data_IF_271746052773
#
_entry.id   IF_271746052773
#
_cell.length_a   1.000
_cell.length_b   1.000
_cell.length_c   1.000
_cell.angle_alpha   90.00
_cell.angle_beta   90.00
_cell.angle_gamma   90.00
#
_symmetry.space_group_name_H-M   'P 1'
#
loop_
_entity.id
_entity.type
_entity.pdbx_description
1 polymer ?
#
# COMPACT_ATOMS: atom_id res chain seq x y z
N UNK A 1 -7.38 17.47 -35.04
CA UNK A 1 -7.60 16.04 -34.16
C UNK A 1 -7.89 16.57 -32.67
N UNK A 2 -9.32 17.05 -32.27
CA UNK A 2 -9.64 16.54 -30.83
C UNK A 2 -9.39 15.60 -29.91
N UNK A 3 -8.35 15.14 -29.97
CA UNK A 3 -8.31 13.94 -28.96
C UNK A 3 -8.38 14.18 -27.50
N UNK A 4 -9.38 13.00 -26.78
CA UNK A 4 -10.08 13.26 -25.37
C UNK A 4 -8.28 12.88 -24.29
N UNK A 5 -8.14 13.86 -23.64
CA UNK A 5 -6.84 12.89 -23.56
C UNK A 5 -7.11 12.15 -21.90
N UNK A 6 -8.14 11.97 -21.36
CA UNK A 6 -8.85 11.07 -20.47
C UNK A 6 -9.60 10.07 -20.98
N UNK A 7 -9.29 9.82 -22.37
CA UNK A 7 -9.27 8.17 -23.15
C UNK A 7 -8.39 7.91 -23.69
N UNK A 8 -6.98 8.64 -23.99
CA UNK A 8 -5.76 8.05 -24.28
C UNK A 8 -4.95 7.42 -23.28
N UNK A 9 -5.58 7.06 -21.95
CA UNK A 9 -4.24 5.94 -21.18
C UNK A 9 -4.46 4.88 -21.55
N UNK A 10 -3.34 3.54 -21.53
CA UNK A 10 -3.39 2.16 -22.03
C UNK A 10 -3.42 1.60 -20.56
N UNK A 11 -5.65 1.58 -20.45
CA UNK A 11 -5.58 0.35 -19.56
C UNK A 11 -7.26 0.86 -20.31
N UNK A 12 -7.52 -0.68 -21.02
CA UNK A 12 -8.37 -1.32 -21.63
C UNK A 12 -8.65 0.46 -22.92
N UNK A 13 -7.92 0.76 -23.27
CA UNK A 13 -7.65 1.75 -24.60
C UNK A 13 -8.60 1.51 -25.77
N UNK A 14 -9.56 2.08 -26.20
CA UNK A 14 -10.07 2.27 -26.74
C UNK A 14 -11.45 0.92 -27.25
N UNK A 15 -11.94 0.32 -25.56
CA UNK A 15 -12.77 -0.62 -25.84
C UNK A 15 -14.18 -0.35 -25.12
N UNK A 16 -14.06 0.85 -24.98
CA UNK A 16 -15.60 1.20 -24.58
C UNK A 16 -16.12 2.23 -26.12
N UNK A 17 -17.42 2.34 -26.33
CA UNK A 17 -17.53 3.52 -26.96
C UNK A 17 -17.72 5.00 -26.82
N UNK A 18 -16.48 5.31 -26.85
CA UNK A 18 -15.78 6.37 -26.37
C UNK A 18 -15.55 7.18 -27.86
N UNK A 19 -15.47 8.56 -27.57
CA UNK A 19 -15.12 9.59 -28.51
C UNK A 19 -13.85 10.07 -28.39
N UNK A 20 -12.97 9.87 -29.43
CA UNK A 20 -11.43 10.70 -29.61
C UNK A 20 -10.73 10.19 -28.78
N UNK A 21 -10.21 8.71 -28.68
CA UNK A 21 -9.46 8.22 -28.14
C UNK A 21 -7.89 8.40 -28.19
N UNK A 22 -7.83 8.99 -29.32
CA UNK A 22 -6.54 8.85 -30.00
C UNK A 22 -5.88 8.25 -31.16
N UNK A 23 -5.19 7.94 -31.96
CA UNK A 23 -4.12 6.90 -32.54
C UNK A 23 -3.82 5.86 -32.57
N UNK A 24 -3.42 5.64 -31.27
CA UNK A 24 -2.96 4.48 -30.03
C UNK A 24 -3.02 5.44 -28.45
N UNK A 25 -2.89 4.55 -27.71
CA UNK A 25 -2.68 4.60 -26.32
C UNK A 25 -1.29 5.65 -26.16
N UNK A 26 -1.60 6.40 -25.39
CA UNK A 26 -0.35 7.66 -25.04
C UNK A 26 0.06 7.94 -26.46
N UNK A 27 -0.97 8.07 -27.52
CA UNK A 27 -0.33 9.10 -29.03
C UNK A 27 -0.45 10.42 -28.44
N UNK A 28 -0.97 11.15 -27.34
CA UNK A 28 -0.95 12.39 -26.98
C UNK A 28 0.32 12.75 -26.13
N UNK A 29 0.83 13.54 -26.10
CA UNK A 29 2.36 14.05 -25.80
C UNK A 29 2.12 14.36 -24.19
N UNK A 30 1.00 14.66 -23.61
CA UNK A 30 0.83 15.34 -22.64
C UNK A 30 0.40 14.12 -21.58
N UNK A 31 -0.38 12.53 -22.25
CA UNK A 31 -0.73 12.05 -21.66
C UNK A 31 0.97 10.84 -21.46
N UNK A 32 1.22 10.29 -22.39
CA UNK A 32 2.49 9.85 -22.45
C UNK A 32 3.50 10.43 -21.49
N UNK A 33 3.90 11.80 -21.23
CA UNK A 33 4.92 12.46 -20.23
C UNK A 33 3.97 11.80 -18.61
N UNK A 34 2.50 12.35 -18.58
CA UNK A 34 1.81 11.38 -17.35
C UNK A 34 2.44 10.65 -16.95
N UNK A 35 2.07 9.35 -17.65
CA UNK A 35 2.74 8.21 -17.92
C UNK A 35 4.40 7.57 -17.34
N UNK A 36 5.08 8.06 -18.20
CA UNK A 36 6.78 8.23 -17.76
C UNK A 36 6.59 8.76 -16.08
N UNK A 37 5.73 10.17 -15.79
CA UNK A 37 5.80 10.22 -14.59
C UNK A 37 5.73 9.60 -13.48
N UNK A 38 4.42 8.83 -13.89
CA UNK A 38 3.63 8.02 -13.12
C UNK A 38 4.74 6.91 -12.46
N UNK A 39 5.46 6.31 -13.52
CA UNK A 39 6.35 5.00 -14.09
C UNK A 39 7.87 5.00 -13.09
N UNK A 40 7.89 6.36 -13.50
CA UNK A 40 9.57 6.11 -13.30
C UNK A 40 9.89 7.75 -12.26
N UNK A 41 9.53 8.34 -11.50
CA UNK A 41 9.71 9.58 -10.92
C UNK A 41 8.38 8.80 -9.31
N UNK A 42 7.18 8.73 -9.55
CA UNK A 42 6.54 7.78 -8.47
C UNK A 42 5.72 6.60 -8.61
N UNK A 43 6.45 5.77 -9.16
CA UNK A 43 5.83 4.54 -8.97
C UNK A 43 5.71 3.94 -8.04
N UNK A 44 5.43 4.65 -6.84
CA UNK A 44 5.07 3.77 -5.39
C UNK A 44 4.09 4.85 -4.91
N UNK A 45 2.70 6.00 -5.38
CA UNK A 45 2.56 6.50 -5.06
C UNK A 45 1.06 5.94 -4.16
N UNK A 46 0.88 6.32 -2.63
CA UNK A 46 -0.36 5.91 -2.13
C UNK A 46 -1.69 6.71 -1.94
N UNK A 47 -1.51 7.84 -3.33
CA UNK A 47 -2.82 8.21 -3.74
C UNK A 47 -2.60 9.07 -5.24
N UNK A 48 -3.87 8.75 -5.79
CA UNK A 48 -3.78 9.45 -7.17
C UNK A 48 -4.64 10.43 -7.35
N UNK A 49 -5.02 11.49 -7.32
CA UNK A 49 -6.48 12.36 -7.46
C UNK A 49 -6.12 12.68 -8.76
N UNK A 50 -6.89 13.12 -9.92
CA UNK A 50 -7.04 13.87 -11.28
C UNK A 50 -8.16 14.34 -10.90
N UNK A 51 -8.25 15.92 -11.07
CA UNK A 51 -9.07 17.42 -11.42
C UNK A 51 -9.50 17.22 -12.78
N UNK A 52 -10.99 17.36 -12.30
CA UNK A 52 -12.04 17.54 -13.63
C UNK A 52 -12.73 18.29 -13.28
N UNK A 53 -13.72 19.24 -14.14
CA UNK A 53 -15.13 19.73 -13.77
C UNK A 53 -16.14 19.43 -14.61
N UNK A 54 -17.55 19.45 -14.08
CA UNK A 54 -18.37 19.39 -15.28
C UNK A 54 -19.48 19.00 -14.10
N UNK A 55 -19.23 18.08 -13.36
CA UNK A 55 -20.03 17.70 -12.18
C UNK A 55 -19.60 17.56 -11.05
N UNK A 56 -20.72 17.81 -9.88
CA UNK A 56 -20.02 17.74 -8.39
C UNK A 56 -20.02 16.43 -8.28
N UNK A 57 -18.74 15.51 -8.23
CA UNK A 57 -18.91 14.09 -7.71
C UNK A 57 -17.17 14.00 -7.67
N UNK A 58 -17.06 12.98 -7.04
CA UNK A 58 -15.59 12.30 -7.12
C UNK A 58 -16.12 10.48 -7.19
N UNK A 59 -15.34 10.13 -8.33
CA UNK A 59 -15.24 8.88 -8.58
C UNK A 59 -14.00 8.26 -8.68
N UNK A 60 -14.15 6.65 -8.40
CA UNK A 60 -13.18 6.12 -8.01
C UNK A 60 -13.64 4.54 -8.98
N UNK A 61 -12.33 4.16 -9.19
CA UNK A 61 -12.42 2.92 -10.20
C UNK A 61 -13.43 1.87 -10.15
N UNK A 62 -14.10 0.92 -11.06
CA UNK A 62 -13.72 1.51 -12.55
C UNK A 62 -14.87 2.14 -13.50
N UNK A 63 -14.31 2.61 -14.46
CA UNK A 63 -15.23 3.69 -15.85
C UNK A 63 -15.18 2.58 -16.36
N UNK A 64 -14.64 1.39 -16.53
CA UNK A 64 -15.34 0.53 -17.52
C UNK A 64 -16.05 -0.29 -17.58
N UNK A 65 -16.64 -1.14 -16.30
CA UNK A 65 -17.39 -2.02 -15.58
C UNK A 65 -18.13 -1.22 -14.19
N UNK A 66 -19.33 -1.78 -13.92
CA UNK A 66 -20.29 -1.83 -12.81
C UNK A 66 -19.65 -2.70 -11.51
N UNK A 67 -19.01 -3.19 -12.12
CA UNK A 67 -18.38 -4.13 -10.74
C UNK A 67 -17.16 -3.20 -10.04
N UNK A 68 -17.26 -3.71 -8.38
CA UNK A 68 -16.35 -2.68 -7.64
C UNK A 68 -14.84 -3.08 -7.65
N UNK A 69 -13.89 -2.20 -7.79
CA UNK A 69 -12.64 -3.00 -7.79
C UNK A 69 -12.23 -3.59 -6.26
N UNK A 70 -10.97 -4.24 -6.16
CA UNK A 70 -10.91 -5.27 -5.11
C UNK A 70 -10.56 -4.66 -4.06
N UNK A 71 -10.42 -2.78 -4.00
CA UNK A 71 -10.59 -2.37 -2.49
C UNK A 71 -11.65 -1.66 -2.50
N UNK A 72 -12.61 -2.09 -2.47
CA UNK A 72 -14.05 -1.31 -2.90
C UNK A 72 -14.61 -1.21 -1.26
N UNK A 73 -13.96 -1.78 -0.47
CA UNK A 73 -14.36 -1.42 1.21
C UNK A 73 -13.46 0.08 1.64
N UNK A 74 -12.37 -0.31 1.05
CA UNK A 74 -11.99 1.19 1.36
C UNK A 74 -12.20 2.38 0.79
N UNK A 75 -13.06 2.24 -0.60
CA UNK A 75 -13.54 3.40 -1.65
C UNK A 75 -14.94 3.78 -0.34
N UNK A 76 -15.60 2.62 -0.33
CA UNK A 76 -16.67 2.58 0.90
C UNK A 76 -16.50 3.54 2.19
N UNK A 77 -15.45 2.84 2.58
CA UNK A 77 -14.72 3.52 4.42
C UNK A 77 -15.07 4.93 3.60
N UNK A 78 -14.10 5.75 2.57
CA UNK A 78 -13.88 7.03 2.37
C UNK A 78 -14.71 7.55 2.16
N UNK A 79 -15.63 7.34 1.21
CA UNK A 79 -17.41 7.81 0.99
C UNK A 79 -18.17 7.82 2.56
N UNK A 80 -17.93 6.88 3.47
CA UNK A 80 -18.89 6.97 4.48
C UNK A 80 -18.54 7.98 5.39
N UNK A 81 -17.26 8.02 5.49
CA UNK A 81 -16.64 9.22 6.63
C UNK A 81 -17.10 10.75 6.01
N UNK A 82 -16.35 10.77 4.37
CA UNK A 82 -16.59 12.03 3.59
C UNK A 82 -18.24 12.41 4.35
N UNK A 83 -19.07 11.55 3.89
CA UNK A 83 -20.44 11.99 3.11
C UNK A 83 -20.85 12.26 5.32
N UNK A 84 -20.23 11.51 6.20
CA UNK A 84 -20.80 11.48 7.49
C UNK A 84 -19.95 13.04 8.15
N UNK A 85 -18.59 13.19 7.49
CA UNK A 85 -18.44 14.65 8.00
C UNK A 85 -18.22 15.52 7.87
N UNK A 86 -17.61 15.57 6.72
CA UNK A 86 -17.16 16.62 5.73
C UNK A 86 -17.89 17.13 4.90
N UNK A 87 -18.10 16.62 3.73
CA UNK A 87 -18.82 17.18 2.70
C UNK A 87 -20.13 15.87 1.93
N UNK A 88 -20.97 16.29 1.45
CA UNK A 88 -22.46 15.47 0.61
C UNK A 88 -21.79 15.24 -0.82
N UNK A 89 -20.38 15.35 -0.86
CA UNK A 89 -20.25 15.28 -2.55
C UNK A 89 -20.70 13.51 -2.51
N UNK A 90 -21.11 13.19 -3.36
CA UNK A 90 -21.32 11.97 -4.35
C UNK A 90 -20.21 11.22 -4.51
N UNK A 91 -19.71 10.30 -3.97
CA UNK A 91 -18.50 9.67 -4.02
C UNK A 91 -18.94 8.12 -4.48
N UNK A 92 -18.46 7.49 -5.55
CA UNK A 92 -19.52 6.43 -7.13
C UNK A 92 -17.98 6.00 -7.51
N UNK A 93 -18.62 4.49 -7.91
CA UNK A 93 -17.59 4.29 -9.18
C UNK A 93 -18.23 4.07 -10.69
N UNK A 94 -17.44 5.12 -11.07
CA UNK A 94 -17.24 6.03 -12.35
C UNK A 94 -18.22 5.34 -13.38
N UNK A 95 -18.24 4.35 -13.63
CA UNK A 95 -19.02 3.84 -14.42
C UNK A 95 -20.90 4.07 -13.78
N UNK A 96 -20.72 3.39 -12.73
CA UNK A 96 -22.32 4.01 -12.30
C UNK A 96 -22.77 5.17 -12.29
N UNK A 97 -21.37 6.11 -11.60
CA UNK A 97 -21.67 8.11 -11.14
C UNK A 97 -21.83 8.59 -12.66
N UNK A 98 -21.47 8.14 -13.54
CA UNK A 98 -21.77 8.95 -14.70
C UNK A 98 -21.80 8.55 -16.13
N UNK A 99 -20.52 7.49 -16.68
CA UNK A 99 -20.79 6.87 -17.76
C UNK A 99 -19.97 5.60 -18.13
N UNK A 100 -20.19 4.69 -18.69
CA UNK A 100 -19.14 3.90 -18.94
C UNK A 100 -17.51 4.73 -19.66
N UNK A 101 -16.67 4.15 -19.18
CA UNK A 101 -15.49 5.12 -19.91
C UNK A 101 -14.14 3.90 -19.51
N UNK A 102 -12.94 4.21 -20.87
CA UNK A 102 -11.78 3.36 -20.82
C UNK A 102 -10.77 4.29 -21.39
N UNK A 103 -9.55 4.04 -21.26
CA UNK A 103 -8.49 4.73 -21.52
C UNK A 103 -8.57 6.43 -20.09
N UNK A 104 -8.88 5.73 -19.43
CA UNK A 104 -9.05 7.35 -18.45
C UNK A 104 -7.52 6.73 -17.25
N UNK A 105 -6.99 7.84 -16.76
CA UNK A 105 -5.66 8.17 -15.52
C UNK A 105 -6.61 7.59 -14.87
N UNK A 106 -7.34 7.52 -13.91
CA UNK A 106 -7.94 6.92 -12.75
C UNK A 106 -7.59 5.67 -12.92
N UNK A 107 -8.16 5.26 -14.31
CA UNK A 107 -7.97 3.08 -14.11
C UNK A 107 -6.85 2.75 -14.53
N UNK A 108 -5.98 3.49 -15.13
CA UNK A 108 -4.65 3.23 -15.65
C UNK A 108 -4.00 3.93 -14.14
N UNK A 109 -4.40 4.25 -13.32
CA UNK A 109 -3.47 4.38 -12.32
C UNK A 109 -3.87 3.30 -11.09
N UNK A 110 -4.90 3.17 -11.09
CA UNK A 110 -5.35 1.93 -10.33
C UNK A 110 -4.47 0.22 -10.69
N UNK A 111 -5.88 0.02 -12.29
CA UNK A 111 -5.30 -1.21 -12.68
C UNK A 111 -3.84 -1.66 -12.87
N UNK A 112 -2.98 -0.34 -13.35
CA UNK A 112 -1.53 -0.75 -13.94
C UNK A 112 -0.91 -0.25 -12.85
N UNK A 113 -1.00 0.84 -12.02
CA UNK A 113 0.44 1.46 -11.30
C UNK A 113 -0.24 0.39 -9.52
N UNK A 114 -1.21 0.25 -9.35
CA UNK A 114 -1.97 -0.04 -7.70
C UNK A 114 -1.90 1.11 -7.11
N UNK A 115 -2.17 2.13 -7.30
CA UNK A 115 -2.73 3.28 -6.67
C UNK A 115 -4.24 3.34 -6.29
N UNK A 116 -4.49 3.79 -5.04
CA UNK A 116 -5.93 4.03 -4.88
C UNK A 116 -6.22 5.40 -5.83
N UNK A 117 -7.35 5.33 -6.75
CA UNK A 117 -7.37 6.34 -7.25
C UNK A 117 -8.39 7.20 -7.01
N UNK A 118 -8.80 8.60 -7.56
CA UNK A 118 -10.05 8.92 -7.98
C UNK A 118 -9.98 10.05 -8.79
N UNK A 119 -10.69 10.60 -9.94
CA UNK A 119 -11.41 11.55 -10.59
C UNK A 119 -12.23 12.68 -9.58
N UNK A 120 -11.55 13.89 -9.24
CA UNK A 120 -12.68 14.94 -8.56
C UNK A 120 -12.83 15.74 -9.35
N UNK A 121 -14.88 15.47 -9.36
CA UNK A 121 -15.29 16.54 -10.41
C UNK A 121 -15.50 18.26 -9.55
N UNK A 122 -15.32 19.07 -9.91
CA UNK A 122 -15.36 20.49 -8.71
C UNK A 122 -16.68 20.93 -9.24
N UNK A 123 -17.24 20.99 -10.22
CA UNK A 123 -18.70 21.67 -10.68
C UNK A 123 -19.17 20.90 -11.42
N UNK A 124 -20.88 21.11 -10.84
CA UNK A 124 -21.98 20.70 -11.39
C UNK A 124 -22.45 21.57 -12.63
N UNK A 125 -22.25 23.12 -12.88
CA UNK A 125 -22.59 23.76 -13.69
C UNK A 125 -21.32 24.10 -14.74
N UNK A 126 -20.43 23.79 -14.63
CA UNK A 126 -19.27 23.83 -16.00
C UNK A 126 -18.73 25.63 -15.82
N UNK A 127 -18.14 25.80 -14.34
CA UNK A 127 -18.00 27.16 -14.29
C UNK A 127 -19.25 28.57 -13.67
N UNK A 128 -19.92 27.88 -13.79
CA UNK A 128 -20.94 29.46 -13.52
C UNK A 128 -21.41 28.62 -11.92
N UNK A 129 -20.27 28.73 -11.43
CA UNK A 129 -20.71 29.55 -9.80
C UNK A 129 -21.34 30.80 -9.31
N UNK A 130 -21.00 31.57 -10.08
CA UNK A 130 -22.23 32.88 -10.27
C UNK A 130 -21.21 33.85 -9.53
N UNK A 131 -20.42 33.62 -8.16
CA UNK A 131 -20.05 34.77 -7.18
C UNK A 131 -18.92 33.98 -7.00
N UNK A 132 -17.66 35.01 -6.41
CA UNK A 132 -16.49 34.92 -5.41
C UNK A 132 -17.20 33.96 -4.26
N UNK A 133 -18.15 34.55 -3.47
CA UNK A 133 -18.47 33.69 -2.26
C UNK A 133 -18.71 32.22 -2.45
N UNK A 134 -19.42 31.75 -3.27
CA UNK A 134 -19.74 30.78 -3.94
C UNK A 134 -18.56 29.45 -4.02
N UNK A 135 -17.56 30.39 -4.81
CA UNK A 135 -16.65 29.58 -5.46
C UNK A 135 -15.54 29.56 -4.31
N UNK A 136 -15.66 30.22 -3.58
CA UNK A 136 -14.91 30.70 -1.94
C UNK A 136 -15.38 29.13 -1.42
N UNK A 137 -16.60 28.98 -0.98
CA UNK A 137 -17.10 27.94 -0.20
C UNK A 137 -17.29 26.73 -0.95
N UNK A 138 -16.70 26.39 -2.23
CA UNK A 138 -16.79 25.69 -3.12
C UNK A 138 -15.16 24.95 -2.98
N UNK A 139 -14.45 25.95 -2.72
CA UNK A 139 -13.11 25.54 -2.58
C UNK A 139 -12.88 25.12 -1.24
N UNK A 140 -13.63 25.42 -0.54
CA UNK A 140 -13.51 25.49 0.83
C UNK A 140 -13.58 23.74 1.26
N UNK A 141 -14.43 23.36 0.86
CA UNK A 141 -15.38 21.97 1.03
C UNK A 141 -14.30 21.09 0.00
N UNK A 142 -14.09 21.40 -1.12
CA UNK A 142 -12.89 20.40 -1.56
C UNK A 142 -11.83 20.45 -1.31
N UNK A 143 -11.05 21.85 -0.29
CA UNK A 143 -9.77 21.40 0.28
C UNK A 143 -10.14 20.33 1.50
N UNK A 144 -11.41 20.77 2.34
CA UNK A 144 -11.31 19.51 3.31
C UNK A 144 -11.27 18.05 3.30
N UNK A 145 -12.19 17.99 2.40
CA UNK A 145 -12.15 16.01 1.12
C UNK A 145 -10.57 15.88 0.63
N UNK A 146 -9.80 16.92 0.14
CA UNK A 146 -8.97 16.31 -0.30
C UNK A 146 -7.35 16.20 1.00
N UNK A 147 -7.67 17.07 2.05
CA UNK A 147 -6.99 16.97 3.37
C UNK A 147 -7.04 15.70 4.29
N UNK A 148 -8.47 15.26 4.08
CA UNK A 148 -8.64 14.25 4.77
C UNK A 148 -8.47 12.96 3.95
N UNK A 149 -8.41 12.88 2.60
CA UNK A 149 -7.49 12.06 1.94
C UNK A 149 -6.06 11.83 2.13
N UNK A 150 -5.17 12.77 2.25
CA UNK A 150 -3.83 13.39 2.18
C UNK A 150 -3.67 12.97 3.92
N UNK A 151 -4.77 13.70 4.82
CA UNK A 151 -3.71 13.41 6.18
C UNK A 151 -3.93 11.67 6.58
N UNK A 152 -5.12 10.84 5.55
CA UNK A 152 -5.09 9.49 6.36
C UNK A 152 -4.40 8.74 5.11
N UNK A 153 -3.66 9.24 4.31
CA UNK A 153 -2.57 8.08 3.12
C UNK A 153 -2.04 6.98 3.40
N UNK A 154 -2.36 7.05 4.92
CA UNK A 154 -1.66 5.73 5.21
C UNK A 154 -2.30 4.50 5.14
N UNK A 155 -3.69 4.98 5.57
CA UNK A 155 -4.38 3.90 5.60
C UNK A 155 -5.14 3.58 4.44
N UNK A 156 -5.36 3.86 3.25
CA UNK A 156 -5.32 3.69 2.50
C UNK A 156 -4.44 2.78 1.50
N UNK A 157 -3.95 1.38 2.52
CA UNK A 157 -3.05 0.44 2.14
C UNK A 157 -2.97 -0.37 2.72
N UNK A 158 -3.01 -1.98 3.14
CA UNK A 158 -2.31 -2.50 4.22
C UNK A 158 -1.32 -1.88 4.88
N UNK A 159 -1.31 -2.10 6.04
CA UNK A 159 -0.77 -2.00 7.40
C UNK A 159 -0.58 -2.64 8.29
N UNK A 160 0.33 -3.56 8.04
CA UNK A 160 0.13 -4.53 9.20
C UNK A 160 1.42 -4.69 10.43
N UNK A 161 1.51 -4.87 11.53
CA UNK A 161 1.75 -5.32 12.75
C UNK A 161 1.98 -6.57 13.10
N UNK A 162 3.12 -6.82 13.87
CA UNK A 162 3.11 -8.49 14.32
C UNK A 162 2.93 -7.87 16.07
N UNK A 163 2.10 -8.32 16.28
CA UNK A 163 1.34 -7.89 17.90
C UNK A 163 2.10 -9.06 19.01
N UNK A 164 2.64 -10.52 18.41
CA UNK A 164 3.38 -11.27 18.89
C UNK A 164 4.04 -11.82 18.21
N UNK A 165 5.51 -12.14 18.06
CA UNK A 165 6.31 -12.87 17.85
C UNK A 165 7.17 -14.34 18.75
N UNK A 166 6.63 -15.60 18.45
CA UNK A 166 7.28 -16.34 19.31
C UNK A 166 7.93 -17.58 18.29
N UNK A 167 9.03 -18.14 18.45
CA UNK A 167 9.99 -18.66 18.29
C UNK A 167 10.27 -21.00 18.97
N UNK A 168 10.27 -21.42 18.60
CA UNK A 168 9.66 -22.24 19.77
C UNK A 168 11.75 -23.39 19.08
N UNK A 169 11.75 -24.14 19.96
CA UNK A 169 12.93 -25.22 19.51
C UNK A 169 12.97 -26.34 18.62
N UNK A 170 12.02 -26.16 17.86
CA UNK A 170 11.58 -27.13 16.66
C UNK A 170 12.25 -26.25 15.18
N UNK A 171 12.06 -24.57 15.23
CA UNK A 171 12.18 -23.96 14.04
C UNK A 171 11.17 -23.20 13.62
N UNK A 172 9.72 -23.36 14.40
CA UNK A 172 8.75 -23.02 13.46
C UNK A 172 8.62 -21.16 14.40
N UNK A 173 8.14 -20.46 13.45
CA UNK A 173 7.61 -19.34 13.96
C UNK A 173 5.99 -18.94 13.90
N UNK A 174 5.88 -18.63 15.06
CA UNK A 174 4.36 -18.38 15.46
C UNK A 174 4.31 -16.68 15.25
N UNK A 175 3.58 -15.72 14.43
CA UNK A 175 2.98 -14.67 14.68
C UNK A 175 1.77 -14.86 14.65
N UNK A 176 1.42 -13.49 15.30
CA UNK A 176 -0.17 -13.12 15.45
C UNK A 176 0.22 -11.46 14.59
N UNK A 177 -0.48 -11.42 13.84
CA UNK A 177 -0.38 -9.98 12.62
C UNK A 177 -1.75 -9.13 12.32
N UNK A 178 -1.84 -8.28 12.80
CA UNK A 178 -3.07 -7.51 12.54
C UNK A 178 -2.38 -6.58 11.17
N UNK A 179 -3.69 -5.95 10.76
CA UNK A 179 -4.01 -4.84 9.62
C UNK A 179 -4.43 -4.24 10.40
N UNK A 180 -3.68 -2.30 10.11
CA UNK A 180 -4.60 -1.67 10.88
C UNK A 180 -5.07 -0.54 9.46
N UNK A 181 -4.56 -1.10 8.10
CA UNK A 181 -4.75 -0.35 6.94
C UNK A 181 -6.01 -0.62 6.83
N UNK A 182 -6.74 0.10 5.71
CA UNK A 182 -8.14 -0.28 5.24
C UNK A 182 -8.27 -1.12 3.67
N UNK A 183 -6.90 -1.30 3.29
CA UNK A 183 -6.90 -2.06 2.48
C UNK A 183 -6.24 -3.83 3.14
N UNK A 184 -7.21 -4.84 2.38
CA UNK A 184 -6.36 -6.00 2.41
C UNK A 184 -5.20 -6.35 1.90
N UNK A 185 -4.33 -7.35 2.39
CA UNK A 185 -3.46 -7.90 1.29
C UNK A 185 -3.27 -9.05 1.46
N UNK A 186 -3.15 -10.36 0.18
CA UNK A 186 -3.16 -11.46 0.12
C UNK A 186 -1.89 -11.59 0.29
N UNK A 187 -0.91 -11.06 0.12
CA UNK A 187 0.71 -11.70 -0.54
C UNK A 187 1.68 -11.08 1.25
N UNK A 188 2.19 -11.81 2.45
CA UNK A 188 2.63 -10.93 3.48
C UNK A 188 3.51 -12.64 3.26
N UNK A 189 4.42 -11.91 3.72
CA UNK A 189 5.56 -13.07 4.26
C UNK A 189 6.68 -12.22 5.59
N UNK A 190 7.36 -13.76 6.41
CA UNK A 190 7.84 -12.89 6.99
C UNK A 190 9.37 -13.48 6.30
N UNK A 191 10.23 -12.73 6.91
CA UNK A 191 11.79 -12.66 6.01
C UNK A 191 12.98 -12.17 7.10
N UNK A 192 14.38 -12.80 6.73
CA UNK A 192 15.44 -12.94 6.93
C UNK A 192 16.35 -12.07 6.57
N UNK A 193 16.61 -10.45 6.60
CA UNK A 193 17.44 -9.82 6.03
C UNK A 193 19.05 -9.68 6.89
N UNK A 194 19.38 -9.75 6.00
CA UNK A 194 20.82 -10.00 5.91
C UNK A 194 21.81 -8.44 5.73
N UNK A 195 22.75 -8.24 6.55
CA UNK A 195 23.65 -6.70 6.61
C UNK A 195 23.73 -6.72 4.99
N UNK A 196 24.13 -7.42 4.15
CA UNK A 196 24.28 -7.55 2.70
C UNK A 196 22.80 -6.98 1.90
N UNK A 197 21.79 -6.89 2.61
CA UNK A 197 20.06 -6.72 2.73
C UNK A 197 19.65 -8.22 1.56
N UNK A 198 20.36 -8.95 1.61
CA UNK A 198 19.55 -10.29 0.80
C UNK A 198 18.66 -10.53 2.00
N UNK A 199 17.45 -10.92 1.41
CA UNK A 199 16.79 -11.80 2.08
C UNK A 199 16.35 -13.25 2.08
N UNK A 200 16.13 -13.21 3.35
CA UNK A 200 15.37 -14.84 3.18
C UNK A 200 14.12 -15.35 3.57
N UNK A 201 13.00 -16.01 2.97
CA UNK A 201 11.80 -16.14 3.12
C UNK A 201 12.04 -17.08 4.26
N UNK A 202 11.06 -17.14 5.51
CA UNK A 202 10.41 -18.00 6.54
C UNK A 202 9.17 -18.37 6.25
N UNK A 203 8.94 -19.17 5.81
CA UNK A 203 7.86 -19.79 5.33
C UNK A 203 7.65 -21.52 5.71
N UNK A 204 6.60 -22.03 4.90
CA UNK A 204 6.15 -23.64 4.30
C UNK A 204 7.30 -23.71 3.84
N UNK A 205 7.83 -25.16 3.78
CA UNK A 205 8.77 -26.12 2.95
C UNK A 205 9.40 -25.66 1.57
N UNK A 206 10.62 -24.91 1.41
CA UNK A 206 11.35 -24.26 0.58
C UNK A 206 11.24 -25.21 -0.89
N UNK A 207 10.26 -26.44 -1.13
CA UNK A 207 10.74 -27.04 -2.15
C UNK A 207 9.36 -26.32 -2.95
N UNK A 208 8.09 -26.47 -1.80
CA UNK A 208 6.83 -25.64 -2.26
C UNK A 208 6.61 -24.60 -2.41
N UNK A 209 7.21 -23.50 -2.05
CA UNK A 209 7.40 -22.18 -1.45
C UNK A 209 7.51 -21.28 -2.55
N UNK A 210 6.72 -20.61 -3.04
CA UNK A 210 6.95 -19.61 -4.50
C UNK A 210 7.79 -18.77 -3.87
N UNK A 211 8.43 -18.65 -2.72
CA UNK A 211 9.19 -17.45 -2.37
C UNK A 211 10.75 -17.91 -2.43
N UNK A 212 11.13 -17.33 -3.00
CA UNK A 212 12.21 -16.81 -3.56
C UNK A 212 13.56 -15.89 -2.94
N UNK A 213 14.85 -16.35 -2.46
CA UNK A 213 15.50 -15.33 -1.63
C UNK A 213 15.57 -14.37 -2.66
N UNK A 214 15.76 -13.12 -2.00
CA UNK A 214 15.79 -11.52 -3.27
C UNK A 214 17.04 -10.71 -2.59
N UNK A 215 16.95 -9.81 -3.36
CA UNK A 215 17.96 -8.82 -2.82
C UNK A 215 17.00 -7.36 -2.35
N UNK A 216 16.61 -6.67 -1.70
CA UNK A 216 16.24 -5.17 -1.30
C UNK A 216 16.69 -3.97 -2.10
N UNK A 217 16.50 -4.29 -3.52
CA UNK A 217 16.58 -2.84 -4.59
C UNK A 217 15.48 -1.96 -4.11
N UNK A 218 15.77 -0.92 -5.25
CA UNK A 218 14.66 -0.01 -5.63
C UNK A 218 13.41 -0.90 -6.05
N UNK A 219 13.55 -1.71 -7.09
CA UNK A 219 12.79 -2.52 -7.81
C UNK A 219 12.01 -3.82 -7.06
N UNK A 220 11.95 -3.87 -5.82
CA UNK A 220 11.98 -4.68 -4.96
C UNK A 220 10.45 -5.79 -5.41
N UNK A 221 10.25 -6.44 -6.17
CA UNK A 221 9.41 -7.75 -6.06
C UNK A 221 9.10 -8.77 -5.58
N UNK A 222 8.45 -9.04 -4.58
CA UNK A 222 8.62 -10.65 -3.85
C UNK A 222 7.66 -11.48 -4.74
N UNK A 223 7.92 -13.07 -5.01
CA UNK A 223 7.06 -13.60 -5.45
C UNK A 223 5.69 -13.93 -4.68
N UNK A 224 4.63 -14.28 -5.36
CA UNK A 224 3.42 -14.45 -4.02
C UNK A 224 3.65 -15.57 -3.40
N UNK A 225 4.70 -15.58 -1.98
CA UNK A 225 4.33 -16.61 -0.93
C UNK A 225 4.27 -15.69 0.30
N UNK A 226 2.87 -16.66 0.99
CA UNK A 226 2.95 -15.76 2.14
C UNK A 226 1.17 -15.80 2.57
N UNK A 227 1.31 -15.32 3.26
CA UNK A 227 -0.27 -15.14 4.13
C UNK A 227 -1.26 -13.90 3.83
N UNK A 228 -2.32 -13.73 3.92
CA UNK A 228 -3.26 -12.72 3.55
C UNK A 228 -3.52 -12.05 5.04
N UNK A 229 -3.75 -11.23 4.72
CA UNK A 229 -4.29 -10.32 5.98
C UNK A 229 -5.41 -9.21 5.36
N UNK A 230 -6.80 -9.59 5.90
CA UNK A 230 -7.86 -8.92 5.41
C UNK A 230 -7.94 -7.42 6.18
N UNK A 231 -8.14 -6.12 5.61
CA UNK A 231 -8.48 -4.71 6.18
C UNK A 231 -8.67 -4.58 7.68
N UNK A 232 -8.29 -4.20 8.80
CA UNK A 232 -8.50 -4.15 10.07
C UNK A 232 -8.94 -5.55 11.12
N UNK A 233 -8.40 -6.66 10.48
CA UNK A 233 -8.53 -7.92 10.70
C UNK A 233 -6.71 -8.28 11.41
N UNK A 234 -6.92 -9.26 11.85
CA UNK A 234 -5.78 -10.03 12.58
C UNK A 234 -5.47 -11.57 11.81
N UNK A 235 -4.57 -11.98 12.04
CA UNK A 235 -4.63 -13.16 11.55
C UNK A 235 -3.22 -13.99 12.25
N UNK A 236 -3.55 -15.39 12.67
CA UNK A 236 -2.61 -16.63 13.25
C UNK A 236 -1.61 -16.66 12.15
N UNK A 237 -0.36 -16.69 11.96
CA UNK A 237 0.17 -17.44 11.23
C UNK A 237 1.64 -18.43 11.90
N UNK A 238 2.19 -19.35 11.54
CA UNK A 238 3.21 -20.58 12.09
C UNK A 238 3.57 -21.14 10.61
N UNK A 239 4.92 -20.42 10.74
CA UNK A 239 6.16 -20.37 9.51
C UNK A 239 7.36 -21.42 10.14
N UNK A 240 7.69 -22.05 9.12
CA UNK A 240 9.01 -22.65 9.69
C UNK A 240 10.06 -21.53 8.90
N UNK A 241 11.61 -21.69 10.21
CA UNK A 241 12.58 -20.87 9.04
C UNK A 241 13.01 -21.40 7.76
N UNK A 242 13.21 -22.36 7.71
CA UNK A 242 13.57 -23.05 5.94
C UNK A 242 14.85 -22.75 6.30
N UNK A 243 15.60 -21.91 5.23
CA UNK A 243 17.19 -21.72 4.95
C UNK A 243 17.44 -21.10 5.34
N UNK A 244 16.52 -19.85 6.17
CA UNK A 244 17.28 -18.55 7.02
C UNK A 244 18.66 -18.47 7.20
N UNK A 245 19.54 -17.91 7.32
CA UNK A 245 20.77 -18.00 8.06
C UNK A 245 20.72 -17.25 9.40
N UNK A 246 19.71 -17.62 10.15
CA UNK A 246 19.82 -16.59 11.31
C UNK A 246 20.43 -16.90 12.62
N UNK A 247 21.17 -18.42 12.28
CA UNK A 247 22.76 -18.71 13.27
C UNK A 247 23.73 -17.58 13.44
N UNK A 248 23.68 -17.12 12.47
CA UNK A 248 25.28 -16.08 12.89
C UNK A 248 24.74 -14.74 13.14
N UNK A 249 23.53 -14.18 13.91
CA UNK A 249 23.48 -12.96 14.05
C UNK A 249 23.60 -11.92 13.54
N UNK A 250 23.53 -12.08 12.08
CA UNK A 250 24.00 -10.88 11.09
C UNK A 250 22.57 -10.10 10.52
N UNK A 251 21.59 -10.33 10.69
CA UNK A 251 20.36 -9.70 10.10
C UNK A 251 19.27 -9.29 11.22
N UNK A 252 18.07 -9.06 10.63
CA UNK A 252 17.15 -8.60 11.02
C UNK A 252 15.70 -9.27 10.29
N UNK A 253 14.83 -9.64 11.01
CA UNK A 253 13.52 -10.17 10.90
C UNK A 253 12.84 -8.70 10.04
N UNK A 254 12.30 -8.63 9.01
CA UNK A 254 11.45 -8.17 8.57
C UNK A 254 10.05 -8.78 7.85
N UNK A 255 8.92 -8.34 7.75
CA UNK A 255 7.81 -8.22 7.68
C UNK A 255 7.76 -7.83 5.72
N UNK A 256 7.40 -8.23 5.34
CA UNK A 256 7.29 -8.19 3.58
C UNK A 256 5.64 -8.24 3.28
N UNK A 257 5.20 -7.38 2.62
CA UNK A 257 3.70 -7.48 2.30
C UNK A 257 3.14 -6.38 0.99
N UNK A 258 2.36 -6.86 0.18
CA UNK A 258 1.81 -6.16 -0.59
C UNK A 258 0.95 -4.87 -0.02
N UNK A 259 1.11 -4.14 -0.94
CA UNK A 259 -0.08 -2.77 -0.54
C UNK A 259 -1.52 -2.63 -0.48
N UNK A 260 -2.02 -3.52 -0.86
CA UNK A 260 -3.26 -3.53 -1.43
C UNK A 260 -3.09 -5.18 -2.32
N UNK A 261 -4.45 -5.88 -2.29
CA UNK A 261 -5.04 -6.81 -3.48
C UNK A 261 -4.31 -6.66 -4.74
N UNK A 262 -4.51 -5.67 -5.52
CA UNK A 262 -4.47 -5.79 -6.62
C UNK A 262 -2.76 -5.51 -6.98
N UNK A 263 -2.84 -7.02 -8.30
CA UNK A 263 -1.27 -6.94 -8.57
C UNK A 263 -0.36 -5.96 -8.78
N UNK A 264 -0.39 -5.51 -9.46
CA UNK A 264 0.56 -3.83 -9.75
C UNK A 264 0.75 -2.91 -8.37
N UNK A 265 0.17 -3.22 -6.68
CA UNK A 265 0.53 -2.60 -5.82
C UNK A 265 2.01 -2.37 -5.12
N UNK A 266 2.64 -1.80 -5.21
CA UNK A 266 3.94 -1.77 -4.04
C UNK A 266 3.76 -3.07 -3.41
N UNK A 267 5.45 -3.05 -2.58
CA UNK A 267 5.71 -3.57 -1.35
C UNK A 267 6.00 -2.62 -0.72
N UNK A 268 5.55 -3.34 0.21
CA UNK A 268 6.58 -2.74 2.18
C UNK A 268 7.39 -3.72 2.43
N UNK A 269 8.31 -3.50 3.13
CA UNK A 269 9.47 -4.22 3.93
C UNK A 269 9.61 -3.51 5.70
N UNK A 270 9.24 -3.45 6.33
CA UNK A 270 9.37 -3.76 7.32
C UNK A 270 10.27 -4.06 9.07
N UNK A 271 11.26 -3.63 9.19
CA UNK A 271 11.82 -4.93 10.62
C UNK A 271 10.96 -4.56 11.49
N UNK A 272 10.91 -6.09 12.17
CA UNK A 272 10.25 -6.72 12.88
C UNK A 272 11.45 -5.97 14.32
N UNK A 273 10.82 -4.99 15.55
CA UNK A 273 11.28 -5.20 17.06
C UNK A 273 12.08 -6.24 17.32
N UNK A 274 13.11 -6.56 17.79
CA UNK A 274 13.44 -7.99 18.12
C UNK A 274 12.57 -7.47 19.68
N UNK A 275 12.51 -6.68 20.66
CA UNK A 275 11.32 -6.72 21.49
C UNK A 275 10.09 -7.33 21.73
N UNK A 276 9.60 -7.63 20.82
CA UNK A 276 8.40 -8.64 20.58
C UNK A 276 8.73 -9.93 19.80
N UNK A 277 9.91 -10.86 19.97
CA UNK A 277 10.37 -11.71 19.93
C UNK A 277 10.60 -12.79 21.08
N UNK A 278 9.33 -13.89 21.59
CA UNK A 278 9.78 -14.46 22.30
C UNK A 278 9.94 -16.14 22.29
N UNK A 279 10.66 -16.08 23.16
CA UNK A 279 10.96 -17.86 23.33
C UNK A 279 9.70 -18.45 23.91
N UNK A 280 9.27 -19.51 22.67
CA UNK A 280 8.20 -20.68 23.48
C UNK A 280 8.70 -21.40 23.98
N UNK A 281 8.73 -21.80 25.49
CA UNK A 281 9.05 -22.88 26.31
C UNK A 281 8.43 -23.73 26.37
N UNK A 282 8.63 -24.77 25.39
CA UNK A 282 7.78 -26.25 25.31
C UNK A 282 8.55 -27.27 24.70
N UNK A 283 9.54 -27.58 24.50
CA UNK A 283 10.44 -28.49 23.94
C UNK A 283 12.05 -27.82 24.21
N UNK A 284 12.83 -29.28 25.23
CA UNK A 284 14.05 -29.63 25.36
C UNK A 284 14.76 -29.61 24.13
N UNK A 285 15.25 -27.93 23.39
CA UNK A 285 15.98 -28.06 23.03
C UNK A 285 16.75 -26.58 23.39
N UNK A 286 18.00 -26.62 24.13
CA UNK A 286 19.31 -25.76 23.89
C UNK A 286 19.25 -25.32 23.05
N UNK A 287 19.05 -23.96 22.43
CA UNK A 287 19.87 -23.50 21.90
C UNK A 287 21.40 -23.58 22.08
N UNK A 288 22.44 -24.21 21.37
CA UNK A 288 23.62 -24.47 21.27
C UNK A 288 24.44 -23.12 20.87
N UNK A 289 24.11 -22.40 21.45
CA UNK A 289 25.29 -21.04 22.05
C UNK A 289 24.32 -20.19 22.26
N UNK A 290 25.43 -19.77 23.30
CA UNK A 290 24.59 -18.51 24.23
C UNK A 290 24.99 -17.38 23.76
N UNK A 291 25.76 -17.13 22.73
CA UNK A 291 26.09 -15.75 21.76
C UNK A 291 25.17 -15.02 21.23
N UNK A 292 24.07 -15.69 20.53
CA UNK A 292 23.06 -14.88 20.10
C UNK A 292 22.45 -13.89 21.28
N UNK A 293 22.06 -14.17 21.97
CA UNK A 293 21.54 -13.94 23.47
C UNK A 293 22.15 -12.55 23.94
N UNK A 294 23.53 -12.75 24.28
CA UNK A 294 24.30 -12.16 24.74
C UNK A 294 24.85 -11.04 23.93
N UNK A 295 25.25 -10.87 22.48
CA UNK A 295 24.98 -10.39 21.23
C UNK A 295 23.57 -9.02 21.56
N UNK A 296 22.55 -9.31 21.61
CA UNK A 296 21.95 -8.27 22.18
C UNK A 296 21.49 -8.00 23.43
N UNK A 297 21.96 -8.32 24.52
CA UNK A 297 22.29 -7.61 25.84
C UNK A 297 23.58 -7.15 25.61
N UNK A 298 24.54 -7.17 25.18
CA UNK A 298 25.36 -6.15 24.56
C UNK A 298 25.61 -5.42 24.20
N UNK A 299 24.74 -4.94 23.06
CA UNK A 299 24.37 -3.36 22.29
C UNK A 299 23.47 -3.17 23.22
N UNK A 300 22.60 -3.58 23.94
CA UNK A 300 22.01 -2.71 25.11
C UNK A 300 22.40 -1.93 26.08
N UNK A 301 23.49 -2.59 26.00
CA UNK A 301 24.19 -1.79 27.29
C UNK A 301 25.13 -1.04 26.89
N UNK A 302 25.89 -0.95 25.54
CA UNK A 302 26.92 -0.30 25.31
C UNK A 302 26.13 0.96 24.34
N UNK A 303 24.48 1.04 24.34
CA UNK A 303 23.46 2.31 23.94
C UNK A 303 23.20 3.47 24.63
N UNK A 304 23.26 2.53 26.31
CA UNK A 304 22.78 3.29 27.08
C UNK A 304 23.77 3.93 28.06
N UNK A 305 25.26 3.25 27.38
CA UNK A 305 26.66 4.22 28.22
C UNK A 305 26.84 5.67 26.97
N UNK A 306 26.09 6.49 25.93
CA UNK A 306 26.95 7.15 25.56
C UNK A 306 26.21 8.17 25.42
N UNK A 307 24.98 8.30 26.33
CA UNK A 307 24.17 9.56 26.44
C UNK A 307 24.28 9.83 27.75
N UNK A 308 25.93 10.69 28.05
CA UNK A 308 25.96 11.92 29.47
C UNK A 308 24.95 12.86 29.47
N UNK A 309 23.77 12.76 29.97
CA UNK A 309 22.83 13.99 30.28
C UNK A 309 23.91 14.66 31.21
N UNK A 310 24.15 16.13 30.51
CA UNK A 310 24.54 17.80 31.04
C UNK A 310 23.48 18.01 31.61
N UNK A 311 23.24 18.15 32.93
CA UNK A 311 22.22 18.55 33.52
C UNK A 311 23.02 19.98 34.03
N UNK A 312 22.55 21.23 32.95
CA UNK A 312 22.63 22.73 33.62
C UNK A 312 22.13 23.25 34.45
N UNK A 313 22.00 23.38 35.60
CA UNK A 313 21.67 24.06 36.50
C UNK A 313 21.59 25.50 36.32
N UNK A 314 20.34 26.14 35.92
CA UNK A 314 19.75 27.54 36.50
C UNK A 314 18.31 27.14 37.17
#
# INVERSE_FOLDING_TARGET
NQVDLNRNYDHYWNTCPTTQPGSSAFSESETLANSIYMNEVVPDADLYITMHTGVWIMLYPWGKWPEQPSDWEMYHHIRDEVNSNISDIPIRNANQGLYPNCGTSRDYGYGVMGYPTFTFETDDEQFLLGTVEALSERLAEELDVMMYLIENVWYWRARLFIDTMAIDGEGEVYLEVSNHGRASTTNATLGYVTEERTWFPIGENPEESPCEMGDLGFNYSSPGCGFGVNATNSTEVILDFGNAPISNGQGSFHLFYQKRVIDASGWVSEPINDSIIQNRKGSNMALSSPSVFLSIACFFLAALGKRGIRVEKI
#
